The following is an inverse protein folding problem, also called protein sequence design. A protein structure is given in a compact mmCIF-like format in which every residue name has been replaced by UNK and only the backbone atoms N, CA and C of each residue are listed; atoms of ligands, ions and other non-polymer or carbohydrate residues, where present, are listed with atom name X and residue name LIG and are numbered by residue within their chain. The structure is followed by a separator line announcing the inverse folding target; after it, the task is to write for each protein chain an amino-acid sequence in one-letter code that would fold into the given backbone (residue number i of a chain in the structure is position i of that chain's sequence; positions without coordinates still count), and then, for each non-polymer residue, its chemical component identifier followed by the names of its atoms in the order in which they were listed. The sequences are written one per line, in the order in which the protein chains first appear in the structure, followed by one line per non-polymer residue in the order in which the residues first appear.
data_IF_507144096457
#
_entry.id   IF_507144096457
#
_cell.length_a   1.000
_cell.length_b   1.000
_cell.length_c   1.000
_cell.angle_alpha   90.00
_cell.angle_beta   90.00
_cell.angle_gamma   90.00
#
_symmetry.space_group_name_H-M   'P 1'
#
loop_
_entity.id
_entity.type
_entity.pdbx_description
1 polymer ?
#
# COMPACT_ATOMS: atom_id res chain seq x y z
N UNK A 1 -31.46 -40.72 34.83
CA UNK A 1 -30.89 -39.08 35.37
C UNK A 1 -29.47 -38.68 35.22
N UNK A 2 -28.65 -39.41 36.07
CA UNK A 2 -27.60 -39.18 36.02
C UNK A 2 -27.08 -39.18 34.87
N UNK A 3 -27.17 -40.33 34.03
CA UNK A 3 -26.51 -40.57 32.74
C UNK A 3 -27.08 -39.68 31.75
N UNK A 4 -28.15 -39.52 31.84
CA UNK A 4 -28.86 -38.13 30.92
C UNK A 4 -27.97 -36.68 31.34
N UNK A 5 -27.80 -36.37 32.26
CA UNK A 5 -27.41 -34.93 32.77
C UNK A 5 -25.88 -35.26 32.05
N UNK A 6 -25.01 -36.49 32.74
CA UNK A 6 -23.75 -36.47 31.72
C UNK A 6 -23.63 -36.44 30.26
N UNK A 7 -24.85 -36.82 29.86
CA UNK A 7 -25.14 -37.06 28.04
C UNK A 7 -25.02 -35.19 27.80
N UNK A 8 -25.89 -34.79 28.28
CA UNK A 8 -26.45 -33.48 28.12
C UNK A 8 -24.81 -32.38 28.56
N UNK A 9 -24.48 -32.61 29.70
CA UNK A 9 -23.20 -31.84 29.80
C UNK A 9 -22.03 -32.27 28.51
N UNK A 10 -22.05 -33.46 28.17
CA UNK A 10 -21.01 -34.04 26.99
C UNK A 10 -21.02 -33.25 25.70
N UNK A 11 -22.31 -33.11 25.45
CA UNK A 11 -22.87 -32.47 24.21
C UNK A 11 -22.74 -30.70 24.38
N UNK A 12 -23.14 -30.33 25.66
CA UNK A 12 -22.62 -28.95 25.32
C UNK A 12 -21.18 -28.19 25.49
N UNK A 13 -20.51 -29.38 26.00
CA UNK A 13 -18.91 -29.54 25.84
C UNK A 13 -18.61 -29.29 24.36
N UNK A 14 -18.90 -30.24 23.73
CA UNK A 14 -18.74 -30.23 22.36
C UNK A 14 -19.52 -29.27 21.55
N UNK A 15 -20.66 -28.24 21.29
CA UNK A 15 -21.27 -27.59 21.16
C UNK A 15 -20.12 -26.41 21.26
N UNK A 16 -19.72 -25.97 22.55
CA UNK A 16 -18.63 -25.10 23.09
C UNK A 16 -17.35 -25.03 22.48
N UNK A 17 -16.81 -26.56 22.62
CA UNK A 17 -15.56 -26.23 21.44
C UNK A 17 -15.74 -26.18 20.59
N UNK A 18 -16.58 -26.65 19.03
CA UNK A 18 -16.72 -26.06 17.98
C UNK A 18 -17.21 -24.91 18.01
N UNK A 19 -17.81 -23.82 18.46
CA UNK A 19 -17.98 -22.26 18.88
C UNK A 19 -17.06 -22.02 19.21
N UNK A 20 -15.74 -22.26 19.62
CA UNK A 20 -14.61 -21.72 20.07
C UNK A 20 -13.63 -22.10 18.68
N UNK A 21 -13.72 -23.09 18.30
CA UNK A 21 -12.80 -23.21 17.19
C UNK A 21 -13.19 -22.40 16.02
N UNK A 22 -14.38 -22.27 16.05
CA UNK A 22 -15.14 -21.04 15.12
C UNK A 22 -14.90 -20.14 15.51
N UNK A 23 -14.85 -19.82 16.63
CA UNK A 23 -14.15 -18.12 16.72
C UNK A 23 -12.91 -17.83 16.40
N UNK A 24 -12.02 -18.63 16.54
CA UNK A 24 -10.26 -18.74 16.92
C UNK A 24 -10.25 -18.87 14.97
N UNK A 25 -10.40 -19.60 14.20
CA UNK A 25 -10.78 -19.35 13.16
C UNK A 25 -11.22 -17.85 11.95
N UNK A 26 -11.81 -17.30 12.59
CA UNK A 26 -12.63 -16.06 12.05
C UNK A 26 -12.09 -14.95 13.06
N UNK A 27 -11.64 -15.32 14.22
CA UNK A 27 -10.49 -14.05 14.55
C UNK A 27 -9.21 -14.48 13.67
N UNK A 28 -8.55 -15.15 13.47
CA UNK A 28 -7.29 -15.13 12.37
C UNK A 28 -7.07 -14.90 10.62
N UNK A 29 -8.57 -14.81 10.59
CA UNK A 29 -9.05 -14.41 9.01
C UNK A 29 -9.09 -12.98 9.38
N UNK A 30 -9.67 -12.27 10.10
CA UNK A 30 -10.28 -11.05 10.96
C UNK A 30 -8.53 -10.48 10.85
N UNK A 31 -7.59 -10.88 11.47
CA UNK A 31 -6.15 -10.28 11.82
C UNK A 31 -5.43 -10.17 10.54
N UNK A 32 -5.54 -11.47 9.60
CA UNK A 32 -4.69 -11.18 8.50
C UNK A 32 -5.54 -10.41 7.57
N UNK A 33 -6.94 -9.75 7.21
CA UNK A 33 -7.28 -8.69 6.95
C UNK A 33 -6.80 -7.08 6.92
N UNK A 34 -6.04 -7.41 8.43
CA UNK A 34 -5.66 -6.18 8.76
C UNK A 34 -4.07 -5.74 8.46
N UNK A 35 -3.70 -6.93 8.34
CA UNK A 35 -1.58 -6.73 7.73
C UNK A 35 -1.75 -5.69 6.38
N UNK A 36 -0.96 -4.78 6.46
CA UNK A 36 -0.55 -4.11 5.87
C UNK A 36 0.05 -4.79 4.59
N UNK A 37 -0.25 -4.27 3.29
CA UNK A 37 -0.12 -4.53 2.01
C UNK A 37 0.78 -3.51 1.35
N UNK A 38 2.03 -4.44 0.86
CA UNK A 38 3.35 -3.23 0.45
C UNK A 38 2.92 -3.43 -1.35
N UNK A 39 3.89 -2.47 -1.91
CA UNK A 39 4.30 -2.34 -3.35
C UNK A 39 5.39 -1.58 -3.51
N UNK A 40 6.33 -2.21 -4.73
CA UNK A 40 7.45 -1.36 -4.41
C UNK A 40 7.88 -1.52 -6.17
N UNK A 41 8.30 -0.56 -6.72
CA UNK A 41 8.25 -0.28 -8.21
C UNK A 41 10.09 0.37 -8.33
N UNK A 42 11.00 -0.87 -8.80
CA UNK A 42 11.98 -0.22 -8.99
C UNK A 42 12.68 0.64 -10.43
N UNK A 43 12.79 2.01 -10.07
CA UNK A 43 13.52 3.03 -11.82
C UNK A 43 14.52 3.22 -11.85
N UNK A 44 15.46 2.19 -12.99
CA UNK A 44 16.69 2.47 -13.38
C UNK A 44 16.71 3.32 -14.48
N UNK A 45 17.37 4.80 -14.09
CA UNK A 45 17.62 5.57 -14.77
C UNK A 45 19.22 4.85 -16.37
N UNK A 46 18.75 4.73 -17.40
CA UNK A 46 19.27 4.74 -18.62
C UNK A 46 20.29 5.72 -18.86
N UNK A 47 20.79 6.52 -18.32
CA UNK A 47 21.73 7.38 -18.33
C UNK A 47 23.20 7.45 -17.94
N UNK A 48 22.32 7.06 -16.08
CA UNK A 48 23.91 7.17 -15.41
C UNK A 48 23.63 5.93 -14.08
N UNK A 49 22.26 4.53 -14.55
CA UNK A 49 22.41 4.08 -13.32
C UNK A 49 21.84 4.25 -12.13
N UNK A 50 21.38 5.62 -11.78
CA UNK A 50 20.62 6.13 -10.99
C UNK A 50 19.31 5.24 -10.64
N UNK A 51 18.87 4.89 -9.48
CA UNK A 51 17.67 4.04 -9.07
C UNK A 51 16.51 5.10 -8.32
N UNK A 52 15.57 5.04 -8.04
CA UNK A 52 14.70 5.49 -7.54
C UNK A 52 13.25 4.56 -7.42
N UNK A 53 12.85 4.31 -5.98
CA UNK A 53 12.04 3.28 -5.68
C UNK A 53 10.78 4.33 -5.46
N UNK A 54 9.62 3.84 -6.11
CA UNK A 54 8.25 4.22 -5.67
C UNK A 54 7.78 3.03 -4.55
N UNK A 55 7.33 3.15 -3.53
CA UNK A 55 7.54 2.20 -2.05
C UNK A 55 5.94 2.57 -2.41
N UNK A 56 4.74 1.56 -2.20
CA UNK A 56 3.52 1.84 -1.67
C UNK A 56 2.97 1.25 -0.47
N UNK A 57 2.22 1.68 0.96
CA UNK A 57 1.88 0.75 1.61
C UNK A 57 -0.12 0.62 2.19
N UNK A 58 -0.78 0.12 1.55
CA UNK A 58 -1.86 0.15 2.13
C UNK A 58 -2.21 -0.86 3.34
N UNK A 59 -3.04 -0.17 4.11
CA UNK A 59 -3.80 -0.70 5.30
C UNK A 59 -5.20 -0.30 5.16
N UNK A 60 -6.08 -0.93 6.58
CA UNK A 60 -6.97 -0.59 7.17
C UNK A 60 -8.51 -1.73 6.26
N UNK A 61 -9.48 -1.85 7.21
CA UNK A 61 -10.20 -3.32 6.49
C UNK A 61 -10.55 -2.86 5.53
N UNK A 62 -11.01 -1.59 4.46
CA UNK A 62 -11.15 -1.52 3.50
C UNK A 62 -10.47 -0.51 2.19
N UNK A 63 -8.87 -0.39 3.05
CA UNK A 63 -7.83 -0.16 2.28
C UNK A 63 -7.86 1.26 2.05
N UNK A 64 -8.28 1.86 3.18
CA UNK A 64 -8.77 3.57 3.12
C UNK A 64 -7.20 4.21 3.44
N UNK A 65 -6.32 3.27 4.03
CA UNK A 65 -4.93 4.18 4.33
C UNK A 65 -3.83 3.51 3.35
N UNK A 66 -3.20 4.89 2.99
CA UNK A 66 -2.12 4.51 1.46
C UNK A 66 -1.47 5.68 1.69
N UNK A 67 -0.20 5.04 1.81
CA UNK A 67 0.78 6.16 1.32
C UNK A 67 1.88 5.39 0.41
N UNK A 68 2.13 6.12 -0.42
CA UNK A 68 2.81 6.30 -1.78
C UNK A 68 4.42 7.37 -0.95
N UNK A 69 5.50 6.67 -1.18
CA UNK A 69 6.70 7.37 -1.27
C UNK A 69 7.06 6.92 -2.29
N UNK A 70 8.39 8.11 -3.03
CA UNK A 70 9.24 7.93 -3.98
C UNK A 70 10.67 8.56 -2.91
N UNK A 71 11.78 8.07 -3.02
CA UNK A 71 13.11 7.72 -2.47
C UNK A 71 13.83 7.09 -3.46
N UNK A 72 15.24 7.85 -3.14
CA UNK A 72 16.05 7.15 -3.49
C UNK A 72 17.54 5.90 -2.66
N UNK A 73 16.62 5.70 -1.68
CA UNK A 73 16.81 4.76 -0.44
C UNK A 73 16.13 3.63 -0.54
N UNK A 74 16.92 2.57 -1.38
CA UNK A 74 16.07 0.86 -0.81
C UNK A 74 15.54 0.64 0.15
N UNK A 75 16.54 0.87 1.43
CA UNK A 75 16.30 0.55 2.53
C UNK A 75 15.26 0.98 3.79
N UNK A 76 14.95 2.21 3.04
CA UNK A 76 14.32 2.99 3.76
C UNK A 76 12.75 1.55 4.10
N UNK A 77 12.41 1.72 5.44
CA UNK A 77 11.20 1.13 6.11
C UNK A 77 10.25 1.80 5.88
N UNK A 78 9.15 1.67 5.72
CA UNK A 78 7.86 2.21 5.38
C UNK A 78 7.69 3.56 6.41
N UNK A 79 8.56 4.34 7.14
CA UNK A 79 8.38 5.24 7.89
C UNK A 79 9.19 6.73 7.00
N UNK A 80 8.43 7.21 6.65
CA UNK A 80 8.69 8.28 5.00
C UNK A 80 9.04 9.31 5.86
N UNK A 81 10.15 9.82 5.31
CA UNK A 81 11.20 10.91 5.76
C UNK A 81 10.65 12.31 4.57
N UNK A 82 9.89 13.13 5.51
CA UNK A 82 9.42 14.12 4.40
C UNK A 82 11.34 14.90 3.84
N UNK A 83 12.30 15.20 4.75
CA UNK A 83 13.51 15.88 4.02
C UNK A 83 13.70 14.79 3.18
N UNK A 84 13.78 13.28 2.57
CA UNK A 84 14.48 12.94 1.62
C UNK A 84 13.28 12.32 0.55
N UNK A 85 12.01 12.46 0.99
CA UNK A 85 11.22 11.74 0.19
C UNK A 85 10.17 12.40 -0.24
N UNK A 86 9.80 12.13 -1.53
CA UNK A 86 7.96 12.46 -2.01
C UNK A 86 6.86 11.61 -1.38
N UNK A 87 6.10 12.07 -0.32
CA UNK A 87 4.90 11.37 0.23
C UNK A 87 3.77 12.01 0.05
N UNK A 88 3.25 10.83 -0.12
CA UNK A 88 1.76 11.18 -0.80
C UNK A 88 0.69 10.14 -0.47
N UNK A 89 -0.23 10.85 0.50
CA UNK A 89 -0.84 10.27 1.46
C UNK A 89 -2.10 10.28 0.88
N UNK A 90 -3.28 9.61 1.43
CA UNK A 90 -4.97 8.66 0.74
C UNK A 90 -4.72 8.04 -0.51
N UNK A 91 -6.21 8.01 -0.41
CA UNK A 91 -6.36 6.94 -1.58
C UNK A 91 -6.27 7.58 -2.66
N UNK A 92 -5.99 8.74 -3.01
CA UNK A 92 -5.91 9.52 -4.60
C UNK A 92 -4.64 8.51 -5.42
N UNK A 93 -4.72 7.18 -6.12
CA UNK A 93 -3.44 6.44 -6.59
C UNK A 93 -2.58 7.51 -7.48
N UNK A 94 -1.22 7.35 -7.36
CA UNK A 94 -0.12 7.89 -8.07
C UNK A 94 -0.37 7.14 -9.18
N UNK A 95 -0.52 7.99 -10.15
CA UNK A 95 -0.31 7.77 -11.92
C UNK A 95 1.25 8.52 -11.91
N UNK A 96 1.46 7.19 -12.71
CA UNK A 96 3.19 7.84 -13.23
C UNK A 96 3.20 6.82 -14.54
N UNK A 97 4.02 7.72 -15.27
CA UNK A 97 5.46 7.37 -16.42
C UNK A 97 6.54 7.61 -16.26
N UNK A 98 7.23 6.84 -17.16
CA UNK A 98 8.79 7.26 -16.97
C UNK A 98 8.88 7.82 -18.60
N UNK A 99 9.92 8.89 -18.58
CA UNK A 99 10.26 9.43 -19.88
C UNK A 99 11.12 9.53 -20.06
N UNK A 100 12.54 9.19 -20.25
CA UNK A 100 13.89 8.99 -20.10
C UNK A 100 14.45 8.41 -18.88
N UNK A 101 14.70 9.71 -17.92
CA UNK A 101 15.08 9.99 -16.71
C UNK A 101 14.65 10.66 -15.95
N UNK A 102 13.32 11.05 -16.42
CA UNK A 102 12.10 11.89 -15.77
C UNK A 102 11.00 11.01 -15.55
N UNK A 103 10.62 11.08 -13.99
CA UNK A 103 9.52 10.42 -13.29
C UNK A 103 8.21 11.89 -13.68
N UNK A 104 7.51 11.30 -14.08
CA UNK A 104 5.54 11.98 -14.31
C UNK A 104 4.92 11.78 -13.13
N UNK A 105 4.36 12.53 -12.66
CA UNK A 105 3.51 11.87 -11.74
C UNK A 105 2.07 12.76 -11.72
N UNK A 106 1.28 11.99 -12.01
CA UNK A 106 -0.10 13.17 -12.23
C UNK A 106 -1.17 12.46 -10.31
N UNK A 107 -0.93 13.33 -9.49
CA UNK A 107 -1.15 13.39 -8.23
C UNK A 107 -2.57 14.58 -8.28
N UNK A 108 -3.29 14.33 -6.73
CA UNK A 108 -4.25 15.17 -6.34
C UNK A 108 -3.69 14.71 -4.71
N UNK A 109 -3.51 16.03 -3.82
CA UNK A 109 -3.25 17.33 -4.72
C UNK A 109 -1.08 17.13 -4.66
N UNK A 110 -0.57 18.12 -4.89
CA UNK A 110 0.74 18.17 -5.33
C UNK A 110 1.67 18.10 -3.78
N UNK A 111 2.81 16.93 -4.06
CA UNK A 111 3.35 16.84 -2.44
C UNK A 111 4.88 18.07 -2.45
N UNK A 112 5.08 18.21 -1.38
CA UNK A 112 6.10 19.04 -1.16
C UNK A 112 7.59 18.42 -1.87
N UNK A 113 8.35 19.06 -2.40
CA UNK A 113 9.64 18.95 -2.69
C UNK A 113 10.68 18.57 -1.59
N UNK A 114 11.03 17.49 -1.14
CA UNK A 114 11.85 17.22 -0.15
C UNK A 114 13.40 17.56 -0.19
N UNK A 115 14.00 18.30 0.45
CA UNK A 115 15.30 19.09 0.54
C UNK A 115 16.40 18.76 -0.14
N UNK A 116 16.88 17.31 0.04
CA UNK A 116 17.51 16.39 0.45
C UNK A 116 17.67 15.45 -0.23
N UNK A 117 16.25 15.27 -1.46
CA UNK A 117 16.51 14.31 -2.19
C UNK A 117 17.40 13.92 -3.31
N UNK A 118 18.25 13.06 -2.68
CA UNK A 118 19.59 12.26 -3.64
C UNK A 118 18.92 11.67 -4.47
N UNK A 119 18.99 12.55 -5.75
CA UNK A 119 18.92 11.15 -6.88
C UNK A 119 19.29 12.16 -8.21
N UNK A 120 19.58 11.81 -9.68
CA UNK A 120 20.03 12.25 -10.99
C UNK A 120 18.50 12.14 -11.59
N UNK A 121 17.39 11.36 -11.11
CA UNK A 121 15.86 11.75 -11.48
C UNK A 121 15.56 13.08 -11.20
N UNK A 122 14.47 13.50 -12.62
CA UNK A 122 13.86 14.59 -12.87
C UNK A 122 12.58 14.09 -12.06
N UNK A 123 11.86 14.69 -11.13
CA UNK A 123 10.37 14.44 -10.73
C UNK A 123 9.57 16.04 -10.93
N UNK A 124 8.73 15.09 -12.25
CA UNK A 124 7.61 15.87 -12.49
C UNK A 124 6.38 16.00 -11.58
N UNK A 125 5.60 16.42 -11.25
CA UNK A 125 4.08 16.36 -10.46
C UNK A 125 3.34 17.43 -11.38
N UNK A 126 2.37 17.14 -11.93
CA UNK A 126 1.02 17.19 -12.25
C UNK A 126 -0.06 16.81 -11.53
N UNK A 127 -0.80 17.97 -11.24
CA UNK A 127 -1.97 18.04 -10.12
C UNK A 127 -3.35 17.57 -11.68
N UNK A 128 -4.15 16.89 -10.90
CA UNK A 128 -4.99 15.96 -11.68
C UNK A 128 -6.15 15.66 -11.19
N UNK A 129 -7.10 15.86 -11.72
CA UNK A 129 -9.00 15.56 -10.97
C UNK A 129 -8.38 13.90 -11.03
N UNK A 130 -9.53 13.26 -10.25
CA UNK A 130 -9.58 11.75 -10.46
C UNK A 130 -10.22 11.54 -11.84
N UNK A 131 -11.09 12.33 -12.23
CA UNK A 131 -11.62 12.05 -13.75
C UNK A 131 -10.94 11.49 -15.00
N UNK A 132 -10.01 12.64 -14.62
CA UNK A 132 -8.63 12.59 -15.91
C UNK A 132 -7.93 11.78 -15.61
N UNK A 133 -7.31 11.17 -14.24
CA UNK A 133 -6.53 10.05 -13.82
C UNK A 133 -7.06 8.49 -14.77
N UNK A 134 -8.46 8.73 -14.65
CA UNK A 134 -9.04 7.33 -15.15
C UNK A 134 -8.93 7.17 -16.32
N UNK A 135 -9.14 8.55 -17.43
CA UNK A 135 -8.23 8.37 -18.77
C UNK A 135 -7.06 8.27 -18.74
N UNK A 136 -6.25 8.66 -18.11
CA UNK A 136 -4.90 8.56 -18.02
C UNK A 136 -4.13 6.58 -18.29
N UNK A 137 -4.99 6.15 -17.45
CA UNK A 137 -5.04 4.34 -17.29
C UNK A 137 -5.39 3.49 -18.29
N UNK A 138 -6.47 4.20 -19.56
CA UNK A 138 -6.60 3.52 -20.40
C UNK A 138 -5.27 3.06 -21.42
N UNK A 139 -4.57 4.09 -21.22
CA UNK A 139 -2.82 4.18 -22.37
C UNK A 139 -1.66 3.58 -21.40
N UNK A 140 -1.34 2.42 -22.28
CA UNK A 140 -0.46 1.20 -21.25
C UNK A 140 1.06 1.88 -21.02
N UNK A 141 1.08 3.07 -21.41
CA UNK A 141 2.28 3.87 -21.09
C UNK A 141 2.43 4.42 -19.58
N UNK A 142 1.16 4.69 -19.13
CA UNK A 142 0.91 5.02 -18.00
C UNK A 142 0.42 4.14 -16.54
N UNK A 143 1.11 3.65 -15.55
CA UNK A 143 1.01 2.74 -14.58
C UNK A 143 0.35 3.43 -13.38
N UNK A 144 0.04 3.08 -12.33
CA UNK A 144 -0.72 3.13 -11.12
C UNK A 144 0.09 2.06 -10.10
N UNK A 145 0.15 2.98 -9.34
CA UNK A 145 0.50 2.14 -8.02
C UNK A 145 -0.74 2.42 -7.13
#
# INVERSE_FOLDING_TARGET
MREILKALGLLLFVVLAIAGIFLLIVLNDFTNAFQPTYSKVELISTKDNSVIYIKSKNWGLTGDHQVTVITSNEDSEFEPDSTQEYIFNGLGAVVYRVKQDTLILYVSPKTKIPINFQSNWKIKQIETESSEKQELLVNPEYKQI
#
